data_IF_054975747438
#
_entry.id   IF_054975747438
#
_cell.length_a   1.000
_cell.length_b   1.000
_cell.length_c   1.000
_cell.angle_alpha   90.00
_cell.angle_beta   90.00
_cell.angle_gamma   90.00
#
_symmetry.space_group_name_H-M   'P 1'
#
loop_
_entity.id
_entity.type
_entity.pdbx_description
1 polymer ?
#
# COMPACT_ATOMS: atom_id res chain seq x y z
N UNK A 1 -3.48 16.55 15.87
CA UNK A 1 -2.09 16.07 16.09
C UNK A 1 -0.82 16.99 15.89
N UNK A 2 0.29 17.21 16.52
CA UNK A 2 1.36 17.57 15.98
C UNK A 2 1.79 17.13 14.73
N UNK A 3 2.47 17.79 14.07
CA UNK A 3 3.17 17.79 12.89
C UNK A 3 4.34 16.56 12.79
N UNK A 4 3.61 15.31 12.79
CA UNK A 4 4.94 14.18 13.47
C UNK A 4 5.73 14.01 11.91
N UNK A 5 5.44 14.30 10.61
CA UNK A 5 6.09 14.20 9.23
C UNK A 5 6.37 15.54 8.80
N UNK A 6 7.30 16.13 9.40
CA UNK A 6 8.10 17.27 8.65
C UNK A 6 7.91 17.50 7.42
N UNK A 7 8.38 16.40 6.30
CA UNK A 7 7.97 16.58 4.98
C UNK A 7 7.36 15.30 4.98
N UNK A 8 6.93 15.19 3.21
CA UNK A 8 6.50 13.97 2.79
C UNK A 8 7.49 12.99 2.74
N UNK A 9 7.07 11.77 3.64
CA UNK A 9 7.79 10.59 3.37
C UNK A 9 8.45 10.25 1.82
N UNK A 10 7.56 10.72 0.61
CA UNK A 10 8.09 9.95 -0.58
C UNK A 10 8.92 11.06 -1.05
N UNK A 11 9.24 12.15 -0.47
CA UNK A 11 10.56 13.37 -1.26
C UNK A 11 11.71 12.66 -0.07
N UNK A 12 11.78 12.26 1.24
CA UNK A 12 13.02 12.01 2.00
C UNK A 12 13.58 10.74 2.03
N UNK A 13 12.84 9.69 1.74
CA UNK A 13 13.37 8.30 1.58
C UNK A 13 12.96 7.61 0.12
N UNK A 14 12.96 8.90 -0.77
CA UNK A 14 13.15 8.16 -2.50
C UNK A 14 14.44 8.11 -2.57
N UNK A 15 15.26 7.58 -3.35
CA UNK A 15 16.07 7.11 -3.90
C UNK A 15 16.84 8.26 -4.93
N UNK A 16 18.01 9.14 -4.75
CA UNK A 16 17.49 9.85 -5.34
C UNK A 16 19.49 9.97 -6.06
N UNK A 17 19.78 10.53 -7.16
CA UNK A 17 20.91 10.55 -8.20
C UNK A 17 22.32 10.18 -7.24
N UNK A 18 22.47 11.18 -5.93
CA UNK A 18 23.49 11.18 -5.00
C UNK A 18 23.38 10.21 -3.77
N UNK A 19 22.32 9.57 -3.91
CA UNK A 19 22.23 8.65 -2.44
C UNK A 19 23.36 7.78 -2.45
N UNK A 20 23.81 7.84 -1.01
CA UNK A 20 24.85 6.42 -0.85
C UNK A 20 24.57 5.67 -0.23
N UNK A 21 24.23 4.38 -0.38
CA UNK A 21 23.87 3.39 0.04
C UNK A 21 25.34 2.95 1.83
N UNK A 22 26.32 3.11 1.91
CA UNK A 22 27.43 2.85 2.43
C UNK A 22 26.88 3.91 3.73
N UNK A 23 27.37 5.71 3.81
CA UNK A 23 26.77 6.39 4.10
C UNK A 23 25.24 6.07 4.90
N UNK A 24 24.26 5.46 4.33
CA UNK A 24 22.97 4.85 4.97
C UNK A 24 22.52 4.76 6.42
N UNK A 25 22.38 6.08 7.37
CA UNK A 25 21.53 5.46 8.18
C UNK A 25 20.22 4.79 8.54
N UNK A 26 20.80 3.40 9.20
CA UNK A 26 19.63 2.14 9.06
C UNK A 26 18.91 1.98 10.70
N UNK A 27 19.35 3.13 11.49
CA UNK A 27 18.55 3.06 13.06
C UNK A 27 17.89 4.44 12.72
N UNK A 28 18.00 5.37 12.08
CA UNK A 28 17.17 6.74 11.68
C UNK A 28 15.58 6.64 11.64
N UNK A 29 15.30 7.62 11.80
CA UNK A 29 13.95 7.63 11.55
C UNK A 29 13.60 9.29 10.65
N UNK A 30 14.13 9.26 9.26
CA UNK A 30 13.88 10.55 8.23
C UNK A 30 12.95 11.50 8.01
N UNK A 31 12.62 12.32 8.14
CA UNK A 31 11.44 13.23 8.39
C UNK A 31 10.38 12.92 9.15
N UNK A 32 10.74 12.08 10.36
CA UNK A 32 9.69 11.91 11.54
C UNK A 32 10.11 12.53 12.45
N UNK A 33 9.11 13.08 12.97
CA UNK A 33 9.71 14.21 14.51
C UNK A 33 8.81 13.40 15.44
N UNK A 34 9.21 12.35 16.10
CA UNK A 34 8.20 11.19 16.73
C UNK A 34 8.94 10.12 17.20
N UNK A 35 8.50 9.51 18.05
CA UNK A 35 8.96 8.06 18.75
C UNK A 35 8.11 6.89 18.62
N UNK A 36 8.49 5.78 18.65
CA UNK A 36 7.72 4.10 18.46
C UNK A 36 6.13 4.74 18.94
N UNK A 37 5.63 5.15 20.05
CA UNK A 37 4.09 5.83 20.39
C UNK A 37 3.71 6.74 19.41
N UNK A 38 4.36 7.43 18.96
CA UNK A 38 3.67 8.43 18.17
C UNK A 38 3.38 7.69 17.17
N UNK A 39 4.55 6.67 16.60
CA UNK A 39 4.21 6.25 15.41
C UNK A 39 3.39 4.88 15.51
N UNK A 40 3.28 4.31 16.30
CA UNK A 40 2.08 3.44 16.67
C UNK A 40 1.00 4.11 17.06
N UNK A 41 0.41 5.03 17.43
CA UNK A 41 -0.80 5.63 17.41
C UNK A 41 -1.11 6.44 16.00
N UNK A 42 -0.20 6.89 15.07
CA UNK A 42 -0.45 7.51 14.14
C UNK A 42 -0.62 6.34 12.80
N UNK A 43 -0.12 5.28 12.68
CA UNK A 43 -0.69 3.67 11.98
C UNK A 43 -2.16 3.37 12.39
N UNK A 44 -2.35 3.28 13.95
CA UNK A 44 -3.77 3.70 14.19
C UNK A 44 -4.72 4.20 13.41
N UNK A 45 -4.08 5.48 13.17
CA UNK A 45 -4.77 6.46 12.90
C UNK A 45 -4.96 6.20 11.64
N UNK A 46 -3.98 5.95 10.90
CA UNK A 46 -3.98 5.47 9.36
C UNK A 46 -4.71 4.40 8.99
N UNK A 47 -5.27 3.45 9.86
CA UNK A 47 -5.70 2.05 9.69
C UNK A 47 -6.83 2.41 9.33
N UNK A 48 -7.83 3.15 9.66
CA UNK A 48 -9.36 3.41 9.16
C UNK A 48 -9.00 3.75 7.88
N UNK A 49 -8.37 5.70 7.44
CA UNK A 49 -8.65 5.59 6.25
C UNK A 49 -7.82 4.72 4.87
N UNK A 50 -6.95 3.83 5.43
CA UNK A 50 -6.19 3.12 4.19
C UNK A 50 -7.05 2.24 4.00
N UNK A 51 -7.85 1.38 5.18
CA UNK A 51 -9.20 0.27 5.00
C UNK A 51 -10.20 1.19 3.95
N UNK A 52 -10.74 2.27 4.32
CA UNK A 52 -11.24 2.75 3.14
C UNK A 52 -11.18 2.71 1.81
N UNK A 53 -9.68 3.19 2.06
CA UNK A 53 -9.08 3.77 0.12
C UNK A 53 -8.78 2.64 -0.37
N UNK A 54 -8.52 1.30 0.18
CA UNK A 54 -8.37 0.46 -0.78
C UNK A 54 -9.59 -0.28 -0.99
N UNK A 55 -10.74 -0.18 0.55
CA UNK A 55 -12.07 -0.43 -0.26
C UNK A 55 -12.23 0.25 -1.82
N UNK A 56 -12.49 1.50 -1.65
CA UNK A 56 -12.45 2.21 -2.77
C UNK A 56 -12.04 1.63 -3.91
N UNK A 57 -10.53 1.50 -4.13
CA UNK A 57 -9.65 0.51 -5.20
C UNK A 57 -10.68 -0.54 -5.10
N UNK A 58 -10.87 -1.32 -4.04
CA UNK A 58 -11.45 -2.90 -4.60
C UNK A 58 -12.76 -2.31 -5.69
N UNK A 59 -13.44 -1.45 -5.06
CA UNK A 59 -14.51 -1.41 -5.27
C UNK A 59 -14.53 -1.15 -7.43
N UNK A 60 -13.90 -0.15 -7.38
CA UNK A 60 -13.49 0.51 -9.04
C UNK A 60 -12.45 -1.04 -9.44
N UNK A 61 -12.55 -1.57 -9.28
CA UNK A 61 -11.72 -2.72 -9.85
C UNK A 61 -12.88 -3.50 -10.28
N UNK A 62 -13.45 -3.63 -9.51
CA UNK A 62 -15.03 -4.69 -9.30
C UNK A 62 -15.88 -3.94 -10.22
N UNK A 63 -15.65 -3.00 -10.67
CA UNK A 63 -16.79 -2.44 -11.66
C UNK A 63 -16.06 -2.36 -13.01
N UNK A 64 -15.11 -2.55 -13.30
CA UNK A 64 -14.23 -2.47 -14.62
C UNK A 64 -13.19 -2.15 -14.63
N UNK A 65 -12.93 -0.83 -13.94
CA UNK A 65 -11.55 -0.14 -13.50
C UNK A 65 -10.21 -1.17 -13.64
N UNK A 66 -9.05 -0.62 -14.20
CA UNK A 66 -7.50 -1.29 -14.17
C UNK A 66 -6.75 -0.81 -13.08
N UNK A 67 -6.87 -0.04 -12.32
CA UNK A 67 -6.28 0.40 -11.50
C UNK A 67 -5.62 -0.48 -10.31
N UNK A 68 -4.50 -0.52 -9.99
CA UNK A 68 -4.09 -1.51 -8.92
C UNK A 68 -2.77 -1.12 -8.46
N UNK A 69 -2.64 -1.30 -6.87
CA UNK A 69 -1.26 -0.91 -6.31
C UNK A 69 -0.48 -2.66 -6.37
N UNK A 70 0.88 -2.34 -6.73
CA UNK A 70 1.71 -2.97 -6.57
C UNK A 70 3.07 -2.56 -5.69
N UNK A 71 2.45 -3.14 -4.67
CA UNK A 71 3.87 -2.94 -3.06
C UNK A 71 4.96 -4.33 -3.62
N UNK A 72 6.32 -3.43 -3.63
CA UNK A 72 7.83 -4.34 -3.46
C UNK A 72 8.72 -4.62 -2.17
N UNK A 73 8.44 -5.39 -1.52
CA UNK A 73 9.38 -5.09 -0.63
C UNK A 73 10.26 -6.12 -0.25
N UNK A 74 11.84 -5.81 -0.09
CA UNK A 74 13.06 -6.10 -0.48
C UNK A 74 13.91 -5.86 0.41
N UNK A 75 14.83 -6.59 0.71
CA UNK A 75 15.82 -6.58 1.95
C UNK A 75 16.14 -7.79 2.36
N UNK A 76 17.80 -7.79 2.69
CA UNK A 76 18.08 -9.14 3.71
C UNK A 76 17.50 -10.17 4.57
N UNK A 77 17.39 -11.13 4.78
CA UNK A 77 17.04 -11.62 6.17
C UNK A 77 17.23 -11.20 7.02
N UNK A 78 16.11 -11.78 8.02
CA UNK A 78 15.79 -10.65 9.00
C UNK A 78 15.72 -9.12 9.07
N UNK A 79 15.58 -8.86 7.92
CA UNK A 79 15.23 -6.64 8.01
C UNK A 79 13.94 -6.25 7.77
N UNK A 80 13.17 -7.74 8.22
CA UNK A 80 11.15 -6.78 8.34
C UNK A 80 10.41 -7.23 7.53
N UNK A 81 10.79 -7.59 6.21
CA UNK A 81 9.55 -7.92 5.51
C UNK A 81 8.19 -8.62 5.73
N UNK A 82 8.07 -9.54 6.42
CA UNK A 82 6.70 -10.15 7.14
C UNK A 82 6.07 -9.37 7.56
N UNK A 83 6.59 -8.63 8.56
CA UNK A 83 5.97 -7.38 9.61
C UNK A 83 5.55 -6.69 8.47
N UNK A 84 5.70 -6.10 6.85
CA UNK A 84 5.04 -5.31 6.32
C UNK A 84 3.79 -6.04 5.87
N UNK A 85 4.16 -7.39 5.56
CA UNK A 85 2.95 -8.52 5.49
C UNK A 85 2.01 -7.90 6.59
N UNK A 86 2.36 -8.61 7.81
CA UNK A 86 1.28 -8.16 9.34
C UNK A 86 0.59 -7.02 9.50
N UNK A 87 1.45 -5.92 9.66
CA UNK A 87 1.15 -4.88 9.97
C UNK A 87 0.34 -3.72 9.12
N UNK A 88 0.95 -3.93 8.03
CA UNK A 88 0.34 -2.77 6.97
C UNK A 88 -0.60 -3.16 6.26
N UNK A 89 -0.02 -4.50 5.60
CA UNK A 89 -1.25 -5.10 5.14
C UNK A 89 -2.77 -5.61 5.96
N UNK A 90 -2.56 -6.13 7.34
CA UNK A 90 -2.93 -6.32 7.95
C UNK A 90 -4.29 -5.12 8.40
N UNK A 91 -3.90 -3.86 7.84
CA UNK A 91 -5.04 -2.99 7.99
C UNK A 91 -6.11 -2.74 7.38
N UNK A 92 -6.40 -3.78 6.33
CA UNK A 92 -6.75 -3.71 4.91
C UNK A 92 -8.10 -4.87 5.12
N UNK A 93 -8.76 -4.90 4.15
CA UNK A 93 -9.47 -6.43 3.65
C UNK A 93 -8.64 -7.03 3.01
N UNK A 94 -8.57 -8.28 3.68
CA UNK A 94 -7.63 -9.18 2.61
C UNK A 94 -8.18 -9.65 1.61
N UNK A 95 -9.37 -9.65 0.96
CA UNK A 95 -9.73 -10.38 -0.34
C UNK A 95 -9.44 -9.07 -1.07
N UNK A 96 -9.12 -7.53 -1.06
CA UNK A 96 -8.59 -6.42 -1.49
C UNK A 96 -7.09 -6.95 -1.69
N UNK A 97 -6.45 -7.52 -1.02
CA UNK A 97 -4.69 -8.01 -0.92
C UNK A 97 -4.06 -9.36 -1.71
N UNK A 98 -3.39 -9.12 -2.65
CA UNK A 98 -2.76 -10.14 -3.46
C UNK A 98 -1.51 -10.00 -2.79
N UNK A 99 -0.83 -11.02 -1.91
CA UNK A 99 0.03 -11.27 -1.34
C UNK A 99 1.38 -12.29 -1.84
N UNK A 100 2.28 -12.15 -2.69
CA UNK A 100 3.33 -13.33 -3.22
C UNK A 100 4.37 -13.38 -2.32
N UNK A 101 5.22 -14.21 -1.70
CA UNK A 101 6.51 -14.28 -1.32
C UNK A 101 7.34 -15.52 -2.76
N UNK A 102 8.42 -14.83 -3.35
CA UNK A 102 9.35 -15.01 -4.14
C UNK A 102 10.41 -16.49 -3.14
N UNK A 103 10.49 -17.00 -3.35
CA UNK A 103 11.50 -18.19 -3.05
C UNK A 103 12.79 -18.51 -3.90
N UNK A 104 13.28 -19.51 -3.90
CA UNK A 104 14.59 -20.11 -4.92
C UNK A 104 13.32 -20.36 -6.24
N UNK A 105 13.46 -20.18 -7.54
CA UNK A 105 12.90 -20.62 -8.50
C UNK A 105 12.71 -21.89 -8.33
N UNK A 106 11.45 -22.79 -9.22
CA UNK A 106 11.48 -24.00 -9.08
C UNK A 106 12.33 -24.56 -10.33
N UNK A 107 12.24 -25.87 -10.58
CA UNK A 107 12.29 -26.74 -12.34
C UNK A 107 11.69 -25.68 -13.34
N UNK A 108 10.01 -25.86 -13.48
CA UNK A 108 9.37 -24.89 -14.01
C UNK A 108 9.69 -23.50 -14.26
N UNK A 109 9.83 -22.86 -13.03
CA UNK A 109 10.05 -21.30 -13.14
C UNK A 109 11.32 -21.34 -14.02
N UNK A 110 12.46 -21.76 -13.39
CA UNK A 110 13.65 -21.74 -14.40
C UNK A 110 13.70 -22.34 -15.84
N UNK A 111 12.24 -23.03 -16.26
CA UNK A 111 12.60 -23.50 -17.74
C UNK A 111 11.89 -22.19 -18.86
N UNK A 112 11.57 -20.91 -17.97
CA UNK A 112 11.06 -19.73 -18.22
C UNK A 112 11.82 -18.44 -18.24
N UNK A 113 11.97 -17.28 -18.84
CA UNK A 113 12.40 -16.10 -18.65
C UNK A 113 11.86 -15.94 -17.09
N UNK A 114 12.83 -15.18 -16.48
CA UNK A 114 12.51 -14.83 -14.92
C UNK A 114 11.09 -14.20 -14.50
N UNK A 115 11.23 -12.92 -15.45
CA UNK A 115 9.92 -12.31 -15.09
C UNK A 115 8.25 -13.40 -15.13
N UNK A 116 8.60 -14.66 -15.90
CA UNK A 116 7.27 -15.31 -16.03
C UNK A 116 6.44 -15.52 -15.12
N UNK A 117 7.49 -15.88 -13.84
CA UNK A 117 6.40 -15.92 -12.66
C UNK A 117 6.01 -15.05 -11.76
N UNK A 118 6.88 -13.61 -11.99
CA UNK A 118 6.37 -12.56 -11.56
C UNK A 118 5.14 -11.84 -11.94
N UNK A 119 4.98 -12.09 -13.25
CA UNK A 119 3.70 -11.70 -13.96
C UNK A 119 2.65 -12.62 -13.59
N UNK A 120 2.48 -13.89 -13.52
CA UNK A 120 1.68 -14.59 -12.94
C UNK A 120 0.88 -14.12 -11.38
N UNK A 121 2.27 -13.54 -10.73
CA UNK A 121 1.52 -13.04 -9.42
C UNK A 121 1.36 -11.67 -9.41
N UNK A 122 0.87 -10.85 -10.60
CA UNK A 122 0.68 -9.58 -10.48
C UNK A 122 -0.51 -9.33 -9.84
N UNK A 123 -1.26 -8.39 -9.30
CA UNK A 123 -2.64 -8.11 -8.25
C UNK A 123 -3.25 -8.32 -9.51
N UNK A 124 -4.90 -8.92 -9.66
CA UNK A 124 -5.84 -8.09 -10.65
C UNK A 124 -6.17 -6.68 -10.24
N UNK A 125 -6.78 -5.97 -11.25
CA UNK A 125 -7.60 -4.66 -10.79
C UNK A 125 -8.55 -4.35 -9.53
N UNK A 126 -8.34 -3.83 -8.77
CA UNK A 126 -8.58 -3.32 -7.65
C UNK A 126 -7.76 -3.53 -6.63
N UNK A 127 -6.40 -4.40 -6.56
CA UNK A 127 -6.06 -4.97 -5.28
C UNK A 127 -4.64 -4.65 -5.45
N UNK A 128 -4.22 -4.70 -3.98
CA UNK A 128 -2.88 -4.37 -3.30
C UNK A 128 -2.06 -5.53 -3.62
N UNK A 129 -1.42 -5.49 -4.35
CA UNK A 129 -0.17 -6.74 -4.76
C UNK A 129 0.92 -6.52 -3.51
N UNK A 130 1.40 -7.18 -3.00
CA UNK A 130 2.30 -7.24 -2.10
C UNK A 130 2.95 -8.00 -2.31
N UNK A 131 4.52 -7.93 -3.29
CA UNK A 131 5.50 -9.03 -3.05
C UNK A 131 6.69 -9.22 -2.11
N UNK A 132 6.50 -9.84 -1.66
CA UNK A 132 7.81 -9.97 -0.30
C UNK A 132 9.11 -10.70 -1.15
N UNK A 133 10.01 -10.08 -1.26
CA UNK A 133 11.11 -10.75 -2.28
C UNK A 133 10.05 -10.39 -3.64
N UNK A 134 11.09 -10.61 -5.13
CA UNK A 134 10.46 -10.27 -6.63
C UNK A 134 11.46 -10.20 -7.50
N UNK A 135 11.09 -10.20 -8.81
CA UNK A 135 11.67 -9.71 -9.71
C UNK A 135 13.41 -9.43 -9.59
N UNK A 136 14.12 -8.22 -8.13
CA UNK A 136 14.93 -8.11 -8.05
C UNK A 136 16.13 -9.18 -7.69
N UNK A 137 15.05 -10.05 -7.35
CA UNK A 137 16.07 -11.41 -6.74
C UNK A 137 17.16 -11.81 -7.76
N UNK A 138 16.46 -11.71 -9.24
CA UNK A 138 17.49 -11.95 -10.34
C UNK A 138 18.03 -11.50 -10.59
N UNK A 139 19.03 -9.88 -9.98
CA UNK A 139 20.06 -9.25 -9.84
C UNK A 139 20.55 -8.90 -8.65
N UNK A 140 19.94 -9.43 -7.69
CA UNK A 140 20.92 -9.90 -6.35
C UNK A 140 21.15 -10.77 -6.14
N UNK A 141 20.48 -11.89 -5.68
CA UNK A 141 21.47 -13.20 -5.51
C UNK A 141 22.19 -13.78 -6.91
N UNK A 142 21.42 -13.80 -7.83
CA UNK A 142 21.71 -14.19 -8.64
C UNK A 142 23.38 -13.67 -8.96
N UNK A 143 23.28 -12.08 -8.87
CA UNK A 143 24.53 -11.22 -9.25
C UNK A 143 25.72 -11.90 -8.05
N UNK A 144 25.42 -12.04 -6.66
CA UNK A 144 26.14 -12.32 -5.74
C UNK A 144 26.55 -13.70 -5.57
N UNK A 145 25.95 -14.30 -6.34
CA UNK A 145 26.29 -16.28 -6.28
C UNK A 145 26.86 -16.69 -7.82
N UNK A 146 26.80 -15.64 -8.80
CA UNK A 146 27.07 -15.88 -10.05
C UNK A 146 26.34 -17.02 -10.98
N UNK A 147 25.18 -16.81 -10.18
CA UNK A 147 24.15 -17.92 -10.85
C UNK A 147 24.27 -17.97 -12.21
N UNK A 148 24.49 -16.73 -13.19
CA UNK A 148 24.52 -16.51 -14.37
C UNK A 148 25.91 -15.99 -14.67
N UNK A 149 25.80 -15.59 -16.06
CA UNK A 149 27.74 -14.38 -16.06
C UNK A 149 27.13 -13.23 -16.23
N UNK A 150 27.64 -12.55 -15.92
CA UNK A 150 28.04 -11.06 -15.32
C UNK A 150 26.91 -10.02 -16.97
N UNK A 151 26.75 -10.72 -18.14
CA UNK A 151 26.35 -9.59 -19.43
C UNK A 151 24.47 -10.36 -18.71
N UNK A 152 24.24 -11.23 -18.73
CA UNK A 152 23.28 -11.91 -18.59
C UNK A 152 22.28 -11.21 -17.28
N UNK A 153 22.71 -11.26 -16.19
CA UNK A 153 22.12 -10.39 -15.32
C UNK A 153 22.27 -9.19 -15.61
N UNK A 154 23.29 -8.45 -15.76
CA UNK A 154 23.58 -7.03 -16.44
C UNK A 154 22.36 -6.31 -17.12
N UNK A 155 22.13 -7.27 -17.83
CA UNK A 155 21.37 -6.70 -18.72
C UNK A 155 19.74 -6.87 -18.74
N UNK A 156 19.34 -7.36 -17.50
CA UNK A 156 18.19 -7.21 -16.53
C UNK A 156 17.67 -6.18 -16.02
N UNK A 157 18.79 -5.28 -15.91
CA UNK A 157 18.27 -3.95 -15.54
C UNK A 157 17.10 -3.26 -15.98
N UNK A 158 17.53 -2.81 -17.63
CA UNK A 158 16.83 -2.62 -18.65
C UNK A 158 16.11 -2.77 -18.98
N UNK A 159 16.07 -4.44 -18.96
CA UNK A 159 14.52 -4.92 -18.96
C UNK A 159 13.40 -5.00 -17.41
N UNK A 160 13.73 -4.87 -16.66
CA UNK A 160 13.11 -4.66 -15.57
C UNK A 160 12.55 -2.97 -15.27
N UNK A 161 13.27 -2.08 -15.83
CA UNK A 161 12.70 -0.71 -15.99
C UNK A 161 11.80 -0.55 -17.19
N UNK A 162 12.25 -1.44 -18.13
CA UNK A 162 10.88 -1.58 -19.22
C UNK A 162 9.58 -1.94 -18.94
N UNK A 163 9.98 -3.39 -17.78
CA UNK A 163 8.63 -3.97 -17.54
C UNK A 163 7.86 -3.17 -16.73
N UNK A 164 8.12 -2.60 -15.81
CA UNK A 164 8.00 -1.64 -14.79
C UNK A 164 7.40 -0.85 -15.33
N UNK A 165 7.97 0.39 -16.50
CA UNK A 165 7.14 1.60 -17.23
C UNK A 165 6.10 0.79 -18.06
N UNK A 166 5.86 -0.51 -18.49
CA UNK A 166 4.68 -0.97 -19.31
C UNK A 166 3.89 -1.37 -18.01
N UNK A 167 3.83 -1.80 -17.20
CA UNK A 167 3.09 -2.10 -15.85
C UNK A 167 2.53 -0.61 -15.42
N UNK A 168 3.21 0.63 -15.43
CA UNK A 168 2.20 1.80 -14.91
C UNK A 168 1.73 2.32 -15.94
N UNK A 169 1.88 2.32 -17.32
CA UNK A 169 1.29 2.76 -18.32
C UNK A 169 -0.02 1.84 -18.69
N UNK A 170 -0.26 0.27 -18.04
CA UNK A 170 -1.06 -0.09 -17.58
C UNK A 170 -1.95 -0.11 -16.74
N UNK A 171 -1.55 1.05 -15.86
CA UNK A 171 -2.31 1.81 -14.58
C UNK A 171 -1.99 1.10 -13.22
N UNK A 172 -0.84 0.44 -13.17
CA UNK A 172 -0.14 -0.24 -11.72
C UNK A 172 0.65 0.96 -11.03
N UNK A 173 0.26 1.32 -9.99
CA UNK A 173 0.68 2.22 -9.18
C UNK A 173 2.08 1.01 -8.17
N UNK A 174 3.69 1.53 -8.80
CA UNK A 174 4.70 0.51 -8.41
C UNK A 174 5.19 1.09 -7.19
N UNK A 175 5.93 0.73 -5.94
CA UNK A 175 5.57 0.88 -4.55
C UNK A 175 6.66 0.26 -4.40
N UNK A 176 8.46 0.51 -4.42
CA UNK A 176 9.15 -0.10 -3.98
C UNK A 176 10.22 -0.18 -2.64
N UNK A 177 10.04 -0.67 -1.79
CA UNK A 177 10.72 -0.74 -0.18
C UNK A 177 12.05 -1.56 -0.34
N UNK A 178 12.88 -0.46 -0.04
CA UNK A 178 14.01 -1.45 0.22
C UNK A 178 14.16 -1.15 1.79
N UNK A 179 14.17 -2.20 2.87
CA UNK A 179 14.05 -2.41 3.85
C UNK A 179 16.02 -3.07 4.32
N UNK A 180 16.64 -1.65 4.95
CA UNK A 180 17.80 -1.93 4.97
C UNK A 180 18.45 -1.78 6.45
N UNK A 181 18.36 -3.20 6.89
CA UNK A 181 19.08 -3.27 8.76
C UNK A 181 20.57 -3.34 8.71
N UNK A 182 21.43 -2.92 9.36
CA UNK A 182 22.80 -2.81 9.60
C UNK A 182 23.26 -4.19 10.07
N UNK A 183 24.32 -4.15 9.30
CA UNK A 183 25.00 -5.81 9.73
C UNK A 183 24.96 -6.29 11.16
N UNK A 184 25.46 -5.22 12.12
CA UNK A 184 24.85 -5.40 14.17
C UNK A 184 23.66 -6.04 14.62
N UNK A 185 22.27 -5.21 13.27
CA UNK A 185 20.91 -5.77 13.85
C UNK A 185 20.76 -6.83 13.50
N UNK A 186 21.37 -7.15 11.76
CA UNK A 186 21.02 -8.59 11.04
C UNK A 186 21.58 -9.47 12.39
N UNK A 187 22.56 -9.33 12.71
CA UNK A 187 23.64 -10.38 13.69
C UNK A 187 22.61 -10.44 14.92
N UNK A 188 21.87 -9.49 15.53
CA UNK A 188 21.30 -9.21 16.85
C UNK A 188 19.73 -10.57 16.55
N UNK A 189 19.25 -10.06 15.69
CA UNK A 189 17.94 -11.30 15.19
C UNK A 189 18.10 -11.98 14.75
N UNK A 190 19.17 -12.29 14.11
CA UNK A 190 19.66 -13.97 13.87
C UNK A 190 19.61 -14.63 15.28
N UNK A 191 20.97 -14.15 16.29
CA UNK A 191 20.34 -14.64 17.66
C UNK A 191 19.52 -14.62 18.51
N UNK A 192 18.76 -13.61 18.27
CA UNK A 192 17.28 -13.49 18.75
C UNK A 192 16.52 -14.87 18.32
N UNK A 193 16.50 -14.84 17.05
CA UNK A 193 15.77 -16.30 16.36
C UNK A 193 16.22 -17.75 17.06
N UNK A 194 17.35 -17.82 17.17
CA UNK A 194 18.22 -19.06 17.80
C UNK A 194 17.75 -19.34 19.16
N UNK A 195 17.34 -18.04 19.81
CA UNK A 195 17.28 -18.19 21.20
C UNK A 195 16.04 -18.27 21.96
N UNK A 196 14.95 -18.02 20.67
CA UNK A 196 13.57 -18.02 21.24
C UNK A 196 12.93 -19.35 20.48
N UNK A 197 12.46 -20.48 20.90
CA UNK A 197 12.12 -21.21 20.45
C UNK A 197 10.94 -21.37 19.54
N UNK A 198 9.61 -20.47 19.86
CA UNK A 198 8.62 -19.84 18.71
C UNK A 198 9.23 -19.49 17.73
N UNK A 199 10.55 -18.74 16.79
CA UNK A 199 11.44 -18.30 16.08
C UNK A 199 12.16 -19.04 15.36
N UNK A 200 12.68 -20.44 15.96
CA UNK A 200 13.90 -20.84 15.32
C UNK A 200 13.15 -21.69 14.37
N UNK A 201 12.35 -21.58 13.68
CA UNK A 201 11.28 -22.70 12.43
C UNK A 201 11.96 -21.44 10.90
N UNK A 202 12.68 -20.04 11.95
CA UNK A 202 12.61 -19.14 10.94
C UNK A 202 14.41 -18.70 10.43
N UNK A 203 15.04 -19.54 11.21
CA UNK A 203 16.08 -19.49 11.12
C UNK A 203 16.79 -20.94 9.98
N UNK A 204 17.49 -19.94 9.23
CA UNK A 204 18.19 -20.65 8.50
C UNK A 204 19.60 -21.14 8.53
N UNK A 205 20.83 -21.93 8.63
CA UNK A 205 22.10 -21.75 8.29
C UNK A 205 22.57 -21.42 7.43
N UNK A 206 21.73 -21.17 6.12
CA UNK A 206 22.08 -20.20 4.94
C UNK A 206 21.88 -18.61 5.38
N UNK A 207 21.59 -18.24 6.61
CA UNK A 207 21.66 -16.73 6.71
C UNK A 207 23.02 -16.87 6.84
N UNK A 208 23.74 -17.41 7.52
CA UNK A 208 25.47 -17.59 7.78
C UNK A 208 26.28 -17.29 6.39
N UNK A 209 26.16 -17.70 5.83
CA UNK A 209 26.05 -17.92 4.12
C UNK A 209 25.98 -16.36 3.53
N UNK A 210 24.61 -16.09 3.56
CA UNK A 210 24.96 -14.79 3.02
C UNK A 210 25.51 -13.47 3.92
N UNK A 211 25.03 -13.58 5.22
CA UNK A 211 26.07 -12.35 5.75
C UNK A 211 27.52 -12.51 5.64
N UNK A 212 28.03 -13.69 5.38
CA UNK A 212 29.49 -13.48 4.90
C UNK A 212 29.67 -13.04 3.35
N UNK A 213 28.64 -13.11 2.89
CA UNK A 213 28.73 -11.77 1.84
C UNK A 213 28.42 -10.18 1.88
N UNK A 214 27.49 -10.17 3.12
CA UNK A 214 27.68 -8.58 2.90
C UNK A 214 27.46 -7.62 2.33
N UNK A 215 28.95 -7.17 2.26
CA UNK A 215 29.46 -6.43 1.24
C UNK A 215 28.93 -6.44 -0.56
N UNK A 216 29.14 -7.79 -1.07
CA UNK A 216 28.70 -7.64 -2.44
C UNK A 216 26.77 -7.44 -2.28
N UNK A 217 26.16 -7.69 -1.28
CA UNK A 217 25.02 -7.89 -1.05
C UNK A 217 24.65 -5.93 -1.06
N UNK A 218 25.13 -5.62 -0.49
CA UNK A 218 25.49 -3.90 -0.33
C UNK A 218 25.42 -3.36 -1.84
N UNK A 219 26.87 -3.83 -2.15
CA UNK A 219 27.32 -3.77 -3.73
C UNK A 219 25.77 -3.73 -4.59
N UNK A 220 25.43 -5.00 -4.70
CA UNK A 220 24.29 -5.24 -5.59
C UNK A 220 23.19 -4.73 -5.10
N UNK A 221 22.67 -4.04 -3.84
CA UNK A 221 21.60 -3.37 -3.58
C UNK A 221 21.77 -1.80 -3.87
N UNK A 222 23.10 -1.40 -3.96
CA UNK A 222 23.65 0.26 -4.36
C UNK A 222 23.26 0.16 -6.00
N UNK A 223 23.51 -0.71 -6.56
CA UNK A 223 22.96 -0.85 -8.20
C UNK A 223 22.11 -1.07 -8.70
N UNK A 224 20.88 -1.88 -7.65
CA UNK A 224 19.77 -1.86 -8.25
C UNK A 224 19.13 -0.43 -7.55
N UNK A 225 19.67 0.29 -7.06
CA UNK A 225 18.96 1.87 -6.71
C UNK A 225 19.18 2.32 -7.36
N UNK A 226 20.66 2.61 -8.09
CA UNK A 226 21.33 3.40 -9.00
C UNK A 226 20.55 3.61 -9.90
N UNK A 227 20.20 1.89 -10.76
CA UNK A 227 19.62 1.81 -12.12
C UNK A 227 18.39 1.90 -12.37
N UNK A 228 17.53 0.95 -11.17
CA UNK A 228 16.13 0.74 -11.35
C UNK A 228 14.88 2.05 -10.63
N UNK A 229 15.85 3.31 -9.54
CA UNK A 229 14.78 4.08 -9.41
C UNK A 229 14.95 4.81 -9.80
N UNK A 230 13.30 5.22 -10.75
CA UNK A 230 13.21 5.76 -11.78
C UNK A 230 12.17 6.81 -11.43
N UNK A 231 11.31 7.70 -12.14
CA UNK A 231 10.43 8.56 -11.82
C UNK A 231 8.92 8.00 -11.93
N UNK A 232 8.62 6.81 -12.97
CA UNK A 232 7.73 5.92 -12.39
C UNK A 232 7.47 5.36 -11.69
N UNK A 233 8.54 4.54 -11.07
CA UNK A 233 8.79 3.42 -10.29
C UNK A 233 9.80 3.76 -9.52
N UNK A 234 9.98 4.48 -8.66
CA UNK A 234 10.91 5.39 -7.74
C UNK A 234 10.96 4.13 -6.41
N UNK A 235 12.22 4.04 -5.88
CA UNK A 235 12.62 3.11 -4.67
C UNK A 235 12.91 3.66 -3.80
N UNK A 236 12.07 3.32 -2.59
CA UNK A 236 12.24 3.93 -1.25
C UNK A 236 13.19 2.97 -0.44
N UNK A 237 14.34 3.65 0.49
CA UNK A 237 15.21 3.22 1.21
C UNK A 237 14.76 3.31 2.45
N UNK A 238 14.10 1.99 3.24
CA UNK A 238 13.56 2.33 4.92
C UNK A 238 14.99 2.17 5.77
N UNK A 239 15.20 3.17 6.57
CA UNK A 239 16.21 2.40 7.81
C UNK A 239 15.18 1.58 8.83
N UNK A 240 15.94 0.05 8.95
CA UNK A 240 14.87 -0.88 9.14
C UNK A 240 15.12 -1.47 10.26
N UNK A 241 16.91 -1.05 11.37
CA UNK A 241 17.37 -1.47 12.48
C UNK A 241 15.88 -1.04 13.22
N UNK A 242 15.13 -0.15 13.31
CA UNK A 242 13.37 0.09 14.00
C UNK A 242 12.82 -0.48 13.48
N UNK A 243 12.38 -1.58 13.91
CA UNK A 243 11.24 -2.48 13.34
C UNK A 243 9.90 -1.35 13.12
N UNK A 244 9.33 0.07 13.90
CA UNK A 244 8.63 0.60 13.73
C UNK A 244 8.47 1.39 12.81
N UNK A 245 9.58 2.20 11.95
CA UNK A 245 10.06 2.70 11.21
C UNK A 245 9.50 2.60 9.86
N UNK A 246 9.87 1.39 8.90
CA UNK A 246 9.45 1.05 7.94
C UNK A 246 7.91 0.65 7.99
N UNK A 247 7.48 0.29 8.94
CA UNK A 247 6.06 -0.01 8.72
C UNK A 247 5.21 1.15 8.85
N UNK A 248 5.77 2.23 9.68
CA UNK A 248 4.91 3.51 9.80
C UNK A 248 5.23 4.55 8.30
N UNK A 249 6.40 4.60 7.88
CA UNK A 249 6.98 5.08 6.32
C UNK A 249 5.86 4.37 4.83
N UNK A 250 5.99 2.65 5.16
CA UNK A 250 5.73 2.42 4.42
C UNK A 250 3.61 2.56 4.47
N UNK A 251 3.08 2.32 5.42
CA UNK A 251 1.92 2.62 5.56
C UNK A 251 1.59 4.29 5.31
N UNK A 252 2.05 5.56 5.74
CA UNK A 252 1.97 6.57 5.00
C UNK A 252 2.07 7.31 3.69
N UNK A 253 3.58 5.94 3.15
CA UNK A 253 3.71 6.28 1.87
C UNK A 253 2.41 5.29 0.79
N UNK A 254 2.01 4.42 1.02
CA UNK A 254 0.84 3.77 0.37
C UNK A 254 -0.53 4.43 0.73
N UNK A 255 -0.98 5.06 2.11
CA UNK A 255 -1.94 5.66 2.05
C UNK A 255 -1.78 6.66 1.08
N UNK A 256 -0.80 7.39 1.15
CA UNK A 256 -0.74 8.60 0.47
C UNK A 256 -0.99 8.01 -1.06
N UNK A 257 -0.45 7.19 -1.82
CA UNK A 257 -0.43 6.89 -3.12
C UNK A 257 -1.75 6.40 -3.23
N UNK A 258 -2.76 5.82 -2.58
CA UNK A 258 -4.08 5.60 -2.42
C UNK A 258 -4.90 6.86 -2.57
N UNK A 259 -4.13 7.44 -1.44
CA UNK A 259 -5.04 9.34 -1.64
C UNK A 259 -4.69 10.12 -3.44
N UNK A 260 -4.10 9.78 -3.97
CA UNK A 260 -3.55 10.45 -5.52
C UNK A 260 -3.94 10.04 -6.16
N UNK A 261 -4.62 8.44 -6.00
CA UNK A 261 -5.43 8.16 -7.26
C UNK A 261 -6.65 8.59 -7.56
N UNK A 262 -7.25 9.08 -6.48
CA UNK A 262 -8.11 10.27 -6.06
C UNK A 262 -10.14 9.06 -6.35
N UNK A 263 -9.73 7.50 -6.15
CA UNK A 263 -10.82 7.05 -6.30
C UNK A 263 -11.84 7.35 -5.70
N UNK A 264 -12.92 7.19 -6.45
CA UNK A 264 -14.62 7.54 -5.58
C UNK A 264 -14.84 5.69 -5.66
N UNK A 265 -16.15 5.91 -4.81
CA UNK A 265 -17.22 5.36 -5.20
C UNK A 265 -18.02 5.07 -6.51
N UNK A 266 -18.14 3.55 -7.21
CA UNK A 266 -18.29 3.72 -8.54
C UNK A 266 -19.49 4.45 -8.34
N UNK A 267 -20.30 4.43 -9.73
CA UNK A 267 -21.29 4.93 -9.91
C UNK A 267 -22.32 3.49 -10.21
N UNK A 268 -23.63 3.27 -9.60
CA UNK A 268 -24.41 1.92 -10.05
C UNK A 268 -24.83 1.85 -11.54
N UNK A 269 -24.50 0.61 -12.17
CA UNK A 269 -24.80 0.57 -13.72
C UNK A 269 -26.88 0.28 -13.68
N UNK A 270 -27.27 0.71 -12.74
CA UNK A 270 -28.62 0.50 -12.44
C UNK A 270 -29.39 1.93 -11.57
N UNK A 271 -30.61 2.04 -12.15
CA UNK A 271 -31.13 3.16 -10.84
C UNK A 271 -31.64 2.69 -9.44
N UNK A 272 -30.75 3.55 -8.18
CA UNK A 272 -31.38 2.55 -7.20
C UNK A 272 -33.27 3.01 -7.36
N UNK A 273 -33.71 4.06 -7.70
CA UNK A 273 -34.82 4.31 -7.88
C UNK A 273 -35.78 3.47 -8.05
N UNK A 274 -35.86 2.71 -8.80
CA UNK A 274 -36.45 1.57 -9.37
C UNK A 274 -35.87 0.36 -8.75
N UNK A 275 -35.05 0.19 -8.53
CA UNK A 275 -34.43 -0.99 -7.64
C UNK A 275 -35.15 -0.92 -6.23
N UNK A 276 -35.37 0.14 -5.56
CA UNK A 276 -36.02 0.19 -4.72
C UNK A 276 -37.38 0.19 -4.88
N UNK A 277 -38.11 0.79 -5.53
CA UNK A 277 -39.32 0.03 -6.16
C UNK A 277 -39.75 -1.34 -6.22
N UNK A 278 -38.74 -1.53 -7.01
CA UNK A 278 -38.93 -3.30 -7.32
C UNK A 278 -38.84 -3.72 -5.61
N UNK A 279 -38.09 -3.70 -4.89
CA UNK A 279 -37.48 -4.22 -3.51
C UNK A 279 -39.06 -4.15 -2.73
N UNK A 280 -39.13 -2.49 -2.64
CA UNK A 280 -40.84 -2.35 -2.06
C UNK A 280 -42.18 -3.36 -2.43
N UNK A 281 -42.05 -3.22 -3.85
CA UNK A 281 -43.06 -4.63 -4.12
C UNK A 281 -43.16 -5.80 -3.11
N UNK A 282 -42.33 -6.25 -2.52
CA UNK A 282 -41.81 -7.93 -2.81
C UNK A 282 -41.63 -7.61 -0.72
N UNK A 283 -41.91 -6.78 0.35
CA UNK A 283 -41.85 -6.24 1.31
C UNK A 283 -42.79 -6.05 2.03
N UNK A 284 -43.24 -6.59 3.54
CA UNK A 284 -44.04 -6.06 3.88
C UNK A 284 -44.04 -4.73 4.10
N UNK A 285 -45.61 -3.94 4.46
CA UNK A 285 -45.60 -2.52 5.20
C UNK A 285 -44.21 -1.88 6.14
N UNK A 286 -44.42 -3.40 7.37
CA UNK A 286 -43.55 -2.91 8.55
C UNK A 286 -42.47 -3.03 8.27
N UNK A 287 -41.85 -3.85 7.18
CA UNK A 287 -40.41 -3.76 6.75
C UNK A 287 -40.10 -2.75 6.20
N UNK A 288 -41.05 -1.97 5.44
CA UNK A 288 -40.82 -0.88 5.02
C UNK A 288 -40.82 0.19 6.23
N UNK A 289 -41.28 0.30 6.59
CA UNK A 289 -41.27 1.36 7.92
C UNK A 289 -39.92 0.82 8.57
N UNK A 290 -39.56 -0.27 9.16
CA UNK A 290 -38.26 0.09 9.72
C UNK A 290 -37.34 0.24 8.54
N UNK A 291 -37.23 -0.23 7.39
CA UNK A 291 -36.09 0.35 6.75
C UNK A 291 -36.23 1.70 6.63
N UNK A 292 -37.25 2.94 6.23
CA UNK A 292 -37.53 4.37 6.44
C UNK A 292 -37.29 4.67 7.99
N UNK A 293 -37.58 4.37 8.65
CA UNK A 293 -36.68 4.56 10.33
C UNK A 293 -35.48 4.45 10.74
N UNK A 294 -34.57 3.16 9.55
CA UNK A 294 -33.43 3.04 10.28
C UNK A 294 -32.34 3.98 9.14
N UNK A 295 -33.19 4.11 7.65
CA UNK A 295 -32.21 4.92 6.68
C UNK A 295 -31.13 6.08 7.19
N UNK A 296 -31.74 6.44 7.91
CA UNK A 296 -31.38 8.03 8.28
C UNK A 296 -29.94 7.65 8.82
N UNK A 297 -30.55 6.95 10.12
CA UNK A 297 -29.35 6.49 10.86
C UNK A 297 -28.15 5.97 10.26
N UNK A 298 -28.78 4.76 9.61
CA UNK A 298 -27.08 3.98 8.87
C UNK A 298 -26.21 4.90 8.16
N UNK A 299 -27.75 5.79 7.14
CA UNK A 299 -26.94 6.71 6.36
C UNK A 299 -25.82 7.66 6.38
N UNK A 300 -26.58 8.47 7.40
CA UNK A 300 -26.08 9.58 7.91
C UNK A 300 -24.63 8.89 8.72
N UNK A 301 -24.42 7.98 9.67
CA UNK A 301 -23.22 7.37 10.00
C UNK A 301 -22.72 7.01 8.77
N UNK A 302 -22.73 6.63 8.17
CA UNK A 302 -21.79 6.29 6.39
C UNK A 302 -21.36 7.82 6.14
N UNK A 303 -22.46 8.43 6.16
CA UNK A 303 -21.75 9.64 5.12
C UNK A 303 -20.95 10.84 6.19
N UNK A 304 -20.83 10.63 7.49
CA UNK A 304 -20.45 10.82 8.66
C UNK A 304 -18.68 10.36 8.56
N UNK A 305 -18.67 8.71 8.58
CA UNK A 305 -17.22 8.34 8.05
C UNK A 305 -16.92 9.09 6.74
N UNK A 306 -17.46 8.96 5.93
CA UNK A 306 -16.76 9.82 4.39
C UNK A 306 -16.37 10.99 4.45
N UNK A 307 -16.99 11.51 5.26
CA UNK A 307 -16.92 13.38 5.47
C UNK A 307 -15.60 13.53 6.39
N UNK A 308 -15.28 12.33 7.93
CA UNK A 308 -14.23 12.03 8.52
C UNK A 308 -12.83 12.27 7.35
N UNK A 309 -13.22 10.77 6.44
CA UNK A 309 -11.94 10.30 5.39
C UNK A 309 -11.88 11.80 4.41
N UNK A 310 -13.01 12.11 3.99
CA UNK A 310 -12.47 13.18 3.32
C UNK A 310 -11.44 14.51 4.01
N UNK A 311 -11.88 14.56 5.31
CA UNK A 311 -10.97 15.85 5.98
C UNK A 311 -10.03 15.11 6.54
N UNK A 312 -9.43 14.08 6.54
CA UNK A 312 -8.16 13.50 6.34
C UNK A 312 -7.44 13.20 5.35
N UNK A 313 -7.86 12.97 4.36
CA UNK A 313 -7.49 13.34 2.82
C UNK A 313 -7.01 14.97 2.37
N UNK A 314 -7.88 15.89 2.72
CA UNK A 314 -7.38 17.23 2.95
C UNK A 314 -6.04 17.51 3.27
N UNK A 315 -6.21 16.91 5.11
CA UNK A 315 -5.30 17.17 5.84
C UNK A 315 -3.97 16.53 5.03
N UNK A 316 -3.83 15.60 4.59
CA UNK A 316 -2.66 14.73 4.35
C UNK A 316 -2.13 15.79 3.20
N UNK A 317 -3.30 15.78 2.29
CA UNK A 317 -2.75 16.35 0.78
C UNK A 317 -2.39 17.84 1.58
N UNK A 318 -2.85 18.37 2.31
CA UNK A 318 -2.33 19.97 2.34
C UNK A 318 -1.51 20.53 3.62
N UNK A 319 -0.70 19.03 4.15
CA UNK A 319 0.11 18.71 5.53
C UNK A 319 1.27 20.10 4.80
N UNK A 320 1.33 19.99 3.54
CA UNK A 320 2.20 20.98 3.03
C UNK A 320 2.53 22.29 2.25
N UNK A 321 1.05 22.54 1.96
CA UNK A 321 0.52 23.68 1.14
C UNK A 321 0.49 24.83 1.75
N UNK A 322 0.66 25.72 1.33
CA UNK A 322 0.11 27.24 1.90
C UNK A 322 -1.43 27.76 2.01
N UNK A 323 -1.78 28.60 2.57
CA UNK A 323 -3.09 28.58 3.34
C UNK A 323 -4.48 28.43 2.15
N UNK A 324 -4.13 28.52 1.06
CA UNK A 324 -4.82 28.96 -0.20
C UNK A 324 -5.32 27.36 -0.31
N UNK A 325 -4.26 26.86 -0.54
CA UNK A 325 -3.86 24.84 -1.12
C UNK A 325 -4.99 24.39 0.61
N UNK A 326 -5.03 24.84 1.33
CA UNK A 326 -5.95 24.32 2.55
C UNK A 326 -7.14 25.41 2.25
N UNK A 327 -7.31 26.15 2.52
CA UNK A 327 -8.84 26.54 1.88
C UNK A 327 -9.98 26.01 1.23
N UNK A 328 -9.07 25.57 -0.17
CA UNK A 328 -9.61 25.03 -1.36
C UNK A 328 -10.20 23.83 -0.46
N UNK A 329 -9.22 22.49 -0.14
CA UNK A 329 -9.28 21.26 0.30
C UNK A 329 -11.01 21.65 1.53
N UNK A 330 -10.63 22.45 2.23
CA UNK A 330 -12.24 22.56 2.79
C UNK A 330 -13.18 22.93 2.27
N UNK A 331 -12.98 23.94 1.10
CA UNK A 331 -14.27 24.21 0.82
C UNK A 331 -15.00 22.73 0.01
N UNK A 332 -14.05 22.07 -1.07
CA UNK A 332 -14.11 20.69 -1.55
C UNK A 332 -15.40 19.88 -0.78
N UNK A 333 -14.68 19.25 0.24
CA UNK A 333 -15.31 18.86 1.44
C UNK A 333 -16.65 19.07 1.65
N UNK A 334 -16.56 20.37 2.54
CA UNK A 334 -18.34 20.89 2.29
C UNK A 334 -19.22 21.23 0.84
N UNK A 335 -18.38 21.43 -0.12
CA UNK A 335 -19.36 20.78 -0.89
C UNK A 335 -20.17 19.06 -1.14
N UNK A 336 -18.81 18.24 -0.93
CA UNK A 336 -19.60 17.05 -0.72
C UNK A 336 -20.07 16.47 0.08
N UNK A 337 -19.70 17.02 1.13
CA UNK A 337 -20.87 17.06 2.69
C UNK A 337 -22.75 17.37 2.23
N UNK A 338 -22.59 18.17 1.25
CA UNK A 338 -23.66 18.72 0.62
C UNK A 338 -24.61 17.84 0.04
N UNK A 339 -23.85 17.67 -1.22
CA UNK A 339 -24.17 16.97 -2.24
C UNK A 339 -24.61 15.36 -1.81
N UNK A 340 -23.97 14.40 -0.61
CA UNK A 340 -24.28 13.96 0.40
C UNK A 340 -25.42 13.59 1.45
N UNK A 341 -25.79 15.07 1.93
CA UNK A 341 -26.76 14.99 2.30
C UNK A 341 -28.11 15.30 1.69
N UNK A 342 -28.01 16.15 0.70
CA UNK A 342 -29.31 16.12 -0.60
C UNK A 342 -29.55 14.55 -1.05
N UNK A 343 -28.18 13.84 -1.50
CA UNK A 343 -28.97 12.30 -1.87
C UNK A 343 -29.83 11.88 -0.55
N UNK A 344 -29.70 11.61 0.71
CA UNK A 344 -29.71 11.08 1.31
C UNK A 344 -31.71 11.50 2.06
N UNK A 345 -31.66 13.30 1.24
CA UNK A 345 -32.80 13.85 1.35
C UNK A 345 -34.12 12.86 0.34
N UNK A 346 -33.65 12.85 -0.61
CA UNK A 346 -33.98 12.26 -1.72
C UNK A 346 -34.30 10.55 -1.51
N UNK A 347 -33.25 9.85 -0.58
CA UNK A 347 -33.88 8.47 -0.69
C UNK A 347 -34.59 8.48 0.58
N UNK A 348 -34.94 9.19 1.21
CA UNK A 348 -35.79 9.70 2.18
C UNK A 348 -37.32 10.02 1.51
N UNK A 349 -37.46 10.92 0.90
CA UNK A 349 -38.37 11.42 0.49
C UNK A 349 -38.96 10.21 -0.24
N UNK A 350 -38.24 9.50 -1.90
CA UNK A 350 -38.49 8.36 -2.02
C UNK A 350 -39.45 6.99 -1.02
N UNK A 351 -38.63 6.97 -0.26
CA UNK A 351 -38.94 5.54 0.53
C UNK A 351 -40.23 6.25 1.29
N UNK A 352 -40.48 7.52 1.65
CA UNK A 352 -41.92 7.84 2.17
C UNK A 352 -43.11 7.71 1.25
N UNK A 353 -42.88 7.85 -0.30
CA UNK A 353 -43.88 7.74 -1.35
C UNK A 353 -44.15 6.56 -1.58
N UNK A 354 -42.77 5.53 -1.43
CA UNK A 354 -43.67 3.91 -1.49
C UNK A 354 -43.77 3.77 -0.44
N UNK A 355 -44.21 4.24 0.91
CA UNK A 355 -44.91 3.77 1.79
C UNK A 355 -46.27 4.27 1.64
N UNK A 356 -46.78 5.19 0.90
CA UNK A 356 -47.73 5.68 0.31
C UNK A 356 -48.22 6.58 -0.76
N UNK A 357 -48.54 5.68 -1.58
CA UNK A 357 -48.12 5.97 -3.23
C UNK A 357 -49.53 6.64 -2.94
N UNK A 358 -49.50 7.76 -3.93
CA UNK A 358 -50.61 8.90 -3.92
C UNK A 358 -51.46 7.91 -5.20
N UNK A 359 -52.61 7.10 -4.46
CA UNK A 359 -53.57 6.69 -5.16
C UNK A 359 -54.19 7.03 -6.60
#
# INVERSE_FOLDING_TARGET
MAKLWETDPRDVLRVTPDFDLAAFDRAGAPGFDGDKIAADKLMAARGDLLAELQERLYANGRSGGTERVLVVVQGLDTAGKGGIARHVMGMVDPQGVALRSFGVPTEEERAHHYLWRIERALPAPGKIGLFDRSHYEDVLVVRVDNLVEPDVWGARYEEINAWEKALVDDGVRILKFAMMVSHEEQGMRLMERLDRPDKRWKYSPGDLKTRAKWDAYQEAYADVFRLTSTEHAPWYVLPADRKWYPRLAVTEILTRTLVDMDLRWPLPDFDPAEQRAALASTMSREALERSLAETKSTVAEALADNVEVKEEVAALLTSHADADGKLRAKVEVKQRKAEWEADLAATLAQKRELLNPAG
#
